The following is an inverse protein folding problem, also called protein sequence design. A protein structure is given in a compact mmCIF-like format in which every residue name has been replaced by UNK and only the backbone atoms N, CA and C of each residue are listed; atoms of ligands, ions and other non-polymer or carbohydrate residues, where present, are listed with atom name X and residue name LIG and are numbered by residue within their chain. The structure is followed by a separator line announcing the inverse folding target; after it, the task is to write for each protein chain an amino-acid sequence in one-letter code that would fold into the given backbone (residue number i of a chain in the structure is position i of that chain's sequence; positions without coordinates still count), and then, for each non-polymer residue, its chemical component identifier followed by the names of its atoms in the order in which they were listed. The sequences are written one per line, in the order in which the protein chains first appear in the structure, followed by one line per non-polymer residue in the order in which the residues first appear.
data_IF_688873224455
#
_entry.id   IF_688873224455
#
_cell.length_a   1.000
_cell.length_b   1.000
_cell.length_c   1.000
_cell.angle_alpha   90.00
_cell.angle_beta   90.00
_cell.angle_gamma   90.00
#
_symmetry.space_group_name_H-M   'P 1'
#
loop_
_entity.id
_entity.type
_entity.pdbx_description
1 polymer ?
#
# COMPACT_ATOMS: atom_id res chain seq x y z
N UNK A 1 -15.52 20.63 -2.75
CA UNK A 1 -15.36 19.43 -3.89
C UNK A 1 -15.73 18.26 -3.49
N UNK A 2 -16.09 17.44 -4.77
CA UNK A 2 -16.55 16.15 -4.94
C UNK A 2 -16.03 14.96 -4.13
N UNK A 3 -14.89 15.03 -3.72
CA UNK A 3 -14.41 13.74 -3.07
C UNK A 3 -13.96 14.46 -1.56
N UNK A 4 -14.01 15.87 -1.38
CA UNK A 4 -13.78 16.01 0.10
C UNK A 4 -14.70 15.12 1.35
N UNK A 5 -13.86 14.73 2.32
CA UNK A 5 -15.12 13.78 3.45
C UNK A 5 -14.79 12.76 2.94
N UNK A 6 -14.69 12.29 1.78
CA UNK A 6 -14.70 10.56 1.22
C UNK A 6 -13.85 10.19 0.35
N UNK A 7 -12.64 11.01 0.34
CA UNK A 7 -11.44 10.08 0.11
C UNK A 7 -11.27 8.83 0.86
N UNK A 8 -11.11 7.52 -0.75
CA UNK A 8 -10.48 6.26 -0.49
C UNK A 8 -9.25 5.83 -1.27
N UNK A 9 -8.76 6.79 -1.93
CA UNK A 9 -7.41 7.17 -2.40
C UNK A 9 -6.28 8.45 -2.06
N UNK A 10 -5.37 7.98 -1.33
CA UNK A 10 -4.84 9.27 -0.79
C UNK A 10 -3.23 9.68 -1.93
N UNK A 11 -3.11 10.42 -2.71
CA UNK A 11 -1.82 10.89 -3.79
C UNK A 11 -1.12 11.81 -2.99
N UNK A 12 0.44 11.57 -2.86
CA UNK A 12 0.62 12.15 -1.53
C UNK A 12 1.71 13.70 -2.79
N UNK A 13 2.55 14.39 -2.48
CA UNK A 13 3.41 15.00 -3.08
C UNK A 13 4.01 14.81 -3.49
N UNK A 14 5.36 14.15 -2.56
CA UNK A 14 6.45 13.14 -2.16
C UNK A 14 6.53 11.82 -1.55
N UNK A 15 7.64 11.39 -2.21
CA UNK A 15 7.85 10.11 -1.43
C UNK A 15 8.33 9.72 0.06
N UNK A 16 8.58 10.80 0.41
CA UNK A 16 9.00 11.25 2.11
C UNK A 16 7.73 11.34 2.44
N UNK A 17 6.40 12.03 2.12
CA UNK A 17 5.02 12.29 2.57
C UNK A 17 4.48 10.95 2.50
N UNK A 18 4.22 10.26 1.39
CA UNK A 18 4.15 9.03 1.58
C UNK A 18 4.54 7.79 2.69
N UNK A 19 5.68 7.89 2.52
CA UNK A 19 6.51 7.03 3.56
C UNK A 19 6.34 7.25 5.12
N UNK A 20 6.10 8.56 5.40
CA UNK A 20 6.27 9.03 6.64
C UNK A 20 4.51 9.00 7.05
N UNK A 21 3.71 8.83 6.02
CA UNK A 21 1.79 8.73 6.04
C UNK A 21 1.65 7.77 6.49
N UNK A 22 1.97 6.26 5.40
CA UNK A 22 1.76 4.82 5.13
C UNK A 22 2.26 4.08 6.61
N UNK A 23 3.77 4.59 7.09
CA UNK A 23 3.75 4.14 8.42
C UNK A 23 2.89 4.81 9.80
N UNK A 24 3.01 6.34 9.77
CA UNK A 24 2.31 6.29 10.83
C UNK A 24 0.72 5.66 10.99
N UNK A 25 0.04 5.40 9.83
CA UNK A 25 -0.88 4.72 9.76
C UNK A 25 -0.70 3.34 10.18
N UNK A 26 0.05 2.45 10.16
CA UNK A 26 0.63 1.17 10.61
C UNK A 26 0.74 1.87 11.87
N UNK A 27 1.87 2.36 12.31
CA UNK A 27 1.92 2.48 14.01
C UNK A 27 0.85 3.13 14.56
N UNK A 28 0.20 3.92 14.03
CA UNK A 28 -0.54 5.00 15.12
C UNK A 28 -1.90 4.55 14.96
N UNK A 29 -2.28 3.99 13.83
CA UNK A 29 -4.04 3.93 13.35
C UNK A 29 -4.10 2.78 13.24
N UNK A 30 -3.56 1.80 13.55
CA UNK A 30 -3.83 -0.35 14.02
C UNK A 30 -4.09 -0.09 12.14
N UNK A 31 -3.89 0.46 11.28
CA UNK A 31 -4.08 -0.34 9.76
C UNK A 31 -2.96 -1.22 9.31
N UNK A 32 -3.21 -2.20 8.18
CA UNK A 32 -2.60 -2.70 8.07
C UNK A 32 -1.92 -2.73 6.82
N UNK A 33 -0.57 -2.19 6.29
CA UNK A 33 0.03 -1.91 4.96
C UNK A 33 0.33 -3.11 3.95
N UNK A 34 -0.35 -3.21 3.41
CA UNK A 34 -0.31 -4.04 2.15
C UNK A 34 0.52 -3.50 1.24
N UNK A 35 2.17 -3.89 0.97
CA UNK A 35 2.52 -3.40 -0.27
C UNK A 35 3.82 -2.72 0.45
N UNK A 36 5.00 -2.41 -0.62
CA UNK A 36 4.59 -1.27 -1.73
C UNK A 36 4.27 -2.66 -2.78
N UNK A 37 3.08 -2.12 -3.60
CA UNK A 37 2.70 -2.90 -4.61
C UNK A 37 3.28 -2.03 -5.99
N UNK A 38 3.93 -2.19 -6.70
CA UNK A 38 4.22 -1.68 -7.91
C UNK A 38 3.67 -1.36 -9.17
N UNK A 39 3.26 -0.66 -9.65
CA UNK A 39 2.08 -0.37 -10.62
C UNK A 39 2.68 0.27 -11.98
N UNK A 40 2.11 -0.28 -12.96
CA UNK A 40 2.71 -0.22 -14.19
C UNK A 40 3.39 -0.88 -15.15
N UNK A 41 3.59 -2.27 -14.88
CA UNK A 41 4.23 -3.04 -14.75
C UNK A 41 3.10 -3.99 -15.95
N UNK A 42 3.61 -5.08 -16.86
CA UNK A 42 2.87 -6.64 -17.85
C UNK A 42 2.46 -6.93 -16.58
N UNK A 43 2.65 -7.47 -15.73
CA UNK A 43 2.11 -8.35 -14.45
C UNK A 43 2.16 -7.65 -13.15
N UNK A 44 1.40 -7.93 -12.30
CA UNK A 44 1.72 -7.48 -10.33
C UNK A 44 3.21 -7.99 -9.81
N UNK A 45 3.90 -7.03 -9.52
CA UNK A 45 5.05 -6.47 -8.89
C UNK A 45 5.32 -5.98 -7.33
N UNK A 46 5.86 -6.81 -6.65
CA UNK A 46 5.89 -5.95 -5.62
C UNK A 46 7.33 -6.02 -4.66
N UNK A 47 8.01 -5.00 -4.29
CA UNK A 47 9.06 -5.07 -3.84
C UNK A 47 9.33 -4.99 -2.46
N UNK A 48 9.06 -6.34 -1.20
CA UNK A 48 9.31 -6.11 0.11
C UNK A 48 10.21 -6.17 0.81
N UNK A 49 9.81 -5.45 2.15
CA UNK A 49 10.69 -4.40 2.88
C UNK A 49 11.45 -5.50 3.60
N UNK A 50 12.81 -5.69 3.96
CA UNK A 50 13.36 -6.35 4.58
C UNK A 50 12.77 -6.36 6.30
N UNK A 51 12.34 -5.86 6.49
CA UNK A 51 11.63 -5.78 7.98
C UNK A 51 10.11 -6.09 8.01
N UNK A 52 9.75 -7.24 6.68
CA UNK A 52 8.06 -7.91 6.78
C UNK A 52 7.85 -7.94 7.41
N UNK A 53 6.52 -8.48 8.19
CA UNK A 53 6.36 -9.41 8.83
C UNK A 53 5.68 -10.70 8.13
N UNK A 54 5.46 -11.47 8.32
CA UNK A 54 5.03 -12.62 8.10
C UNK A 54 3.21 -12.58 7.11
N UNK A 55 2.68 -11.61 8.34
CA UNK A 55 1.13 -11.23 8.25
C UNK A 55 1.30 -9.84 6.74
N UNK A 56 2.25 -9.21 6.76
CA UNK A 56 2.42 -7.86 5.95
C UNK A 56 2.75 -9.02 4.45
N UNK A 57 3.41 -9.89 4.41
CA UNK A 57 4.15 -10.59 3.02
C UNK A 57 2.63 -11.41 3.12
N UNK A 58 2.01 -11.68 3.75
CA UNK A 58 0.45 -12.65 3.15
C UNK A 58 -0.40 -11.19 2.35
N UNK A 59 -0.90 -10.21 2.98
CA UNK A 59 -1.69 -9.37 2.42
C UNK A 59 -0.83 -8.67 1.14
N UNK A 60 0.52 -8.88 0.75
CA UNK A 60 0.63 -8.22 -0.32
C UNK A 60 0.24 -9.48 -1.22
N UNK A 61 0.75 -10.81 -0.61
CA UNK A 61 0.37 -11.84 -1.90
C UNK A 61 -0.98 -11.82 -2.05
N UNK A 62 -1.98 -11.70 -1.30
CA UNK A 62 -3.48 -11.71 -1.40
C UNK A 62 -4.01 -10.44 -2.43
N UNK A 63 -3.30 -9.15 -2.29
CA UNK A 63 -3.61 -7.94 -3.27
C UNK A 63 -2.99 -8.51 -4.55
N UNK A 64 -1.63 -8.84 -4.51
CA UNK A 64 -1.18 -9.47 -6.14
C UNK A 64 -1.98 -10.06 -6.99
N UNK A 65 -2.96 -11.26 -6.09
CA UNK A 65 -3.44 -12.43 -6.50
C UNK A 65 -4.83 -11.72 -7.04
N UNK A 66 -5.61 -10.85 -6.64
CA UNK A 66 -6.37 -9.66 -6.51
C UNK A 66 -6.31 -9.24 -8.26
N UNK A 67 -4.90 -8.37 -8.32
CA UNK A 67 -5.11 -7.80 -9.59
C UNK A 67 -4.61 -8.82 -10.64
N UNK A 68 -4.07 -10.01 -10.24
CA UNK A 68 -3.96 -11.30 -11.45
C UNK A 68 -5.22 -11.36 -12.28
N UNK A 69 -6.21 -11.36 -11.72
CA UNK A 69 -7.74 -11.32 -11.64
C UNK A 69 -8.54 -10.75 -12.52
N UNK A 70 -8.42 -8.94 -12.26
CA UNK A 70 -8.84 -7.80 -13.15
C UNK A 70 -8.21 -7.69 -14.44
#
# INVERSE_FOLDING_TARGET
SPVAGHANVLIVPDLNSGNILYKAMEQFGNFTAAGPILQGFNAPVSDLSRGSTAEAILAVIEAELALCNS
#
